data_IF_390577634037
#
_entry.id   IF_390577634037
#
_cell.length_a   1.000
_cell.length_b   1.000
_cell.length_c   1.000
_cell.angle_alpha   90.00
_cell.angle_beta   90.00
_cell.angle_gamma   90.00
#
_symmetry.space_group_name_H-M   'P 1'
#
loop_
_entity.id
_entity.type
_entity.pdbx_description
1 polymer ?
#
# COMPACT_ATOMS: atom_id res chain seq x y z
N UNK A 1 -5.43 15.32 -1.97
CA UNK A 1 -4.64 14.20 -2.58
C UNK A 1 -4.61 14.38 -4.44
N UNK A 2 -3.59 14.50 -5.12
CA UNK A 2 -3.23 14.21 -6.31
C UNK A 2 -3.02 12.81 -6.34
N UNK A 3 -3.67 11.62 -6.79
CA UNK A 3 -3.40 10.37 -6.91
C UNK A 3 -2.16 9.87 -8.03
N UNK A 4 -2.40 10.74 -8.72
CA UNK A 4 -1.23 10.56 -9.69
C UNK A 4 0.21 11.32 -9.44
N UNK A 5 0.55 12.05 -8.61
CA UNK A 5 1.60 12.79 -8.00
C UNK A 5 2.32 11.78 -6.86
N UNK A 6 3.28 11.12 -6.59
CA UNK A 6 3.89 10.06 -5.98
C UNK A 6 4.21 11.38 -4.71
N UNK A 7 3.70 10.87 -3.50
CA UNK A 7 3.97 10.82 -2.04
C UNK A 7 4.58 10.32 -1.15
N UNK A 8 5.66 10.65 -0.74
CA UNK A 8 6.33 10.07 0.12
C UNK A 8 6.11 9.35 1.27
N UNK A 9 6.02 8.13 1.56
CA UNK A 9 5.78 6.98 2.48
C UNK A 9 6.62 6.31 3.44
N UNK A 10 7.26 6.65 4.35
CA UNK A 10 7.62 5.79 5.44
C UNK A 10 7.03 4.87 6.16
N UNK A 11 8.27 4.05 5.82
CA UNK A 11 7.93 2.41 6.29
C UNK A 11 7.84 2.56 7.81
N UNK A 12 6.63 2.36 8.47
CA UNK A 12 6.55 2.23 10.40
C UNK A 12 6.29 0.71 11.05
N UNK A 13 6.12 -0.03 9.39
CA UNK A 13 6.26 -1.68 10.31
C UNK A 13 6.84 -2.51 8.87
N UNK A 14 7.62 -3.58 9.39
CA UNK A 14 8.15 -4.37 8.38
C UNK A 14 7.73 -6.03 9.13
N UNK A 15 6.98 -6.51 8.26
CA UNK A 15 6.46 -7.86 9.07
C UNK A 15 7.51 -8.55 7.73
N UNK A 16 8.06 -9.82 8.07
CA UNK A 16 8.34 -11.25 7.39
C UNK A 16 7.23 -12.23 7.24
N UNK A 17 6.31 -11.87 6.78
CA UNK A 17 5.03 -13.55 6.59
C UNK A 17 5.79 -14.72 6.36
N UNK A 18 6.53 -14.96 5.45
CA UNK A 18 7.27 -15.97 4.99
C UNK A 18 8.55 -15.95 3.83
N UNK A 19 8.99 -16.55 3.57
CA UNK A 19 10.53 -16.94 2.91
C UNK A 19 9.89 -16.09 1.50
N UNK A 20 10.61 -14.64 1.64
CA UNK A 20 10.92 -14.02 0.57
C UNK A 20 9.24 -12.91 0.17
N UNK A 21 8.40 -12.73 1.49
CA UNK A 21 7.36 -12.18 1.28
C UNK A 21 7.12 -11.42 3.30
N UNK A 22 6.28 -10.55 2.72
CA UNK A 22 6.97 -8.99 3.62
C UNK A 22 5.59 -8.14 3.10
N UNK A 23 5.19 -7.82 4.68
CA UNK A 23 4.06 -7.06 4.96
C UNK A 23 5.06 -5.67 5.53
N UNK A 24 4.39 -4.52 4.80
CA UNK A 24 4.96 -3.02 4.63
C UNK A 24 3.50 -2.92 5.01
N UNK A 25 3.67 -1.72 6.38
CA UNK A 25 2.91 -0.66 6.73
C UNK A 25 3.31 0.69 6.55
N UNK A 26 3.17 1.73 6.00
CA UNK A 26 3.65 2.64 5.61
C UNK A 26 2.59 3.88 5.95
N UNK A 27 3.07 5.13 6.46
CA UNK A 27 2.74 6.43 6.99
C UNK A 27 3.17 7.44 5.54
N UNK A 28 2.18 8.42 5.34
CA UNK A 28 2.22 9.15 4.35
C UNK A 28 2.94 10.19 4.92
N UNK A 29 4.25 10.78 4.77
CA UNK A 29 4.92 11.83 5.27
C UNK A 29 4.02 13.29 5.67
N UNK A 30 3.41 13.72 4.61
CA UNK A 30 2.93 14.92 4.36
C UNK A 30 1.61 15.03 5.56
N UNK A 31 1.13 15.65 6.54
CA UNK A 31 -0.06 15.67 7.31
C UNK A 31 -0.99 15.76 6.23
N UNK A 32 -1.32 16.61 5.56
CA UNK A 32 -2.76 16.68 4.98
C UNK A 32 -2.67 15.67 3.67
N UNK A 33 -1.73 14.80 2.85
CA UNK A 33 -1.93 13.77 2.24
C UNK A 33 -2.13 12.57 3.06
N UNK A 34 -1.90 12.47 4.08
CA UNK A 34 -2.06 11.81 5.51
C UNK A 34 -3.62 11.52 5.48
N UNK A 35 -4.08 12.84 6.18
CA UNK A 35 -5.43 13.29 5.72
C UNK A 35 -6.80 12.99 5.11
N UNK A 36 -6.00 13.34 3.97
CA UNK A 36 -6.44 13.13 2.64
C UNK A 36 -6.89 11.92 1.77
N UNK A 37 -5.85 11.24 2.45
CA UNK A 37 -5.80 9.63 1.83
C UNK A 37 -7.45 8.21 2.33
N UNK A 38 -7.89 8.23 1.37
CA UNK A 38 -9.12 7.19 1.32
C UNK A 38 -9.07 5.75 0.53
N UNK A 39 -9.46 5.17 0.85
CA UNK A 39 -9.25 4.19 0.27
C UNK A 39 -10.09 3.08 0.25
N UNK A 40 -10.99 1.86 -0.44
CA UNK A 40 -12.01 0.95 -0.44
C UNK A 40 -11.47 -0.01 -0.64
N UNK A 41 -12.20 -1.35 0.20
CA UNK A 41 -11.31 -2.75 -0.16
C UNK A 41 -11.55 -3.21 -1.92
N UNK A 42 -10.51 -3.87 -1.95
CA UNK A 42 -10.55 -4.02 -3.48
C UNK A 42 -9.70 -3.22 -4.10
N UNK A 43 -9.26 -1.99 -3.60
CA UNK A 43 -8.01 -0.77 -4.16
C UNK A 43 -7.12 -1.42 -4.19
N UNK A 44 -5.84 -0.65 -5.19
CA UNK A 44 -4.26 -0.43 -4.81
C UNK A 44 -3.80 0.66 -4.51
N UNK A 45 -2.55 0.80 -4.26
CA UNK A 45 -1.54 1.73 -4.60
C UNK A 45 -0.79 1.24 -5.72
N UNK A 46 0.39 2.17 -6.65
CA UNK A 46 1.50 2.32 -7.32
C UNK A 46 2.72 2.21 -6.02
N UNK A 47 3.43 1.30 -6.00
CA UNK A 47 4.62 1.32 -4.33
C UNK A 47 5.97 1.81 -5.76
N UNK A 48 6.46 2.91 -5.55
CA UNK A 48 7.65 3.56 -6.01
C UNK A 48 8.55 3.00 -5.36
N UNK A 49 9.73 2.06 -5.94
CA UNK A 49 10.95 2.22 -4.93
C UNK A 49 12.04 3.01 -5.93
N UNK A 50 12.85 3.45 -4.96
CA UNK A 50 13.51 4.87 -5.80
C UNK A 50 14.75 4.55 -6.77
N UNK A 51 14.72 4.95 -8.14
CA UNK A 51 16.12 4.61 -8.57
C UNK A 51 15.03 2.98 -9.39
N UNK A 52 13.92 2.24 -9.17
CA UNK A 52 14.16 1.11 -9.42
C UNK A 52 12.62 1.03 -10.25
N UNK A 53 11.64 1.74 -9.63
CA UNK A 53 10.67 1.53 -10.82
C UNK A 53 9.27 1.59 -9.93
N UNK A 54 7.92 1.34 -10.64
CA UNK A 54 6.95 1.47 -9.68
C UNK A 54 6.37 0.04 -10.06
N UNK A 55 5.19 -0.30 -9.06
CA UNK A 55 4.36 -1.95 -9.32
C UNK A 55 3.21 -1.45 -8.28
N UNK A 56 2.21 -2.00 -9.02
CA UNK A 56 0.67 -1.68 -7.98
C UNK A 56 0.35 -2.80 -7.19
N UNK A 57 0.47 -2.74 -6.00
CA UNK A 57 -0.01 -3.22 -5.00
C UNK A 57 -0.99 -3.35 -4.11
N UNK A 58 -1.78 -4.54 -4.16
CA UNK A 58 -2.86 -4.17 -3.07
C UNK A 58 -2.93 -3.89 -1.84
N UNK A 59 -4.02 -3.02 -1.27
CA UNK A 59 -3.64 -2.54 -0.03
C UNK A 59 -4.49 -3.30 0.99
N UNK A 60 -4.09 -4.17 1.96
CA UNK A 60 -4.31 -4.95 2.86
C UNK A 60 -4.51 -4.78 4.37
N UNK A 61 -4.84 -3.16 4.91
CA UNK A 61 -5.10 -2.90 6.27
C UNK A 61 -6.45 -2.67 5.99
N UNK A 62 -6.24 -2.36 7.07
CA UNK A 62 -8.10 -2.06 7.41
C UNK A 62 -8.13 -0.45 6.95
N UNK A 63 -9.07 0.01 5.98
CA UNK A 63 -9.63 1.55 5.95
C UNK A 63 -9.85 2.39 6.95
N UNK A 64 -10.41 2.03 8.32
CA UNK A 64 -10.42 2.29 9.04
C UNK A 64 -9.36 2.92 10.25
N UNK A 65 -8.15 1.69 9.86
CA UNK A 65 -6.48 1.74 10.87
C UNK A 65 -6.09 3.07 10.50
N UNK A 66 -6.88 4.73 9.30
CA UNK A 66 -6.73 5.74 9.72
C UNK A 66 -5.52 6.08 8.71
N UNK A 67 -3.89 6.06 9.67
CA UNK A 67 -2.56 6.69 9.27
C UNK A 67 -2.22 5.85 8.71
N UNK A 68 -2.10 4.58 8.80
CA UNK A 68 -1.10 3.51 8.09
C UNK A 68 -2.03 2.42 6.72
N UNK A 69 -0.85 2.61 5.91
CA UNK A 69 -1.58 1.55 4.66
C UNK A 69 -0.35 0.59 4.60
N UNK A 70 -1.08 -0.93 4.64
CA UNK A 70 -0.68 -1.77 4.57
C UNK A 70 -0.33 -2.20 2.95
N UNK A 71 0.54 -3.15 2.77
CA UNK A 71 1.23 -3.82 1.60
C UNK A 71 1.76 -5.29 1.77
N UNK A 72 1.20 -6.57 1.39
CA UNK A 72 2.09 -7.54 1.02
C UNK A 72 2.65 -7.64 0.24
N UNK A 73 3.70 -8.03 -0.35
CA UNK A 73 4.69 -7.83 -1.25
C UNK A 73 5.63 -9.73 -1.29
N UNK A 74 6.12 -9.92 -3.07
CA UNK A 74 6.81 -10.81 -3.05
C UNK A 74 7.82 -10.37 -3.56
N UNK A 75 9.67 -10.99 -2.98
CA UNK A 75 10.57 -10.61 -3.73
C UNK A 75 10.83 -11.51 -4.86
N UNK A 76 10.27 -11.13 -6.16
CA UNK A 76 10.80 -11.92 -7.19
C UNK A 76 11.45 -11.15 -8.46
N UNK A 77 11.20 -9.93 -8.28
CA UNK A 77 11.60 -9.08 -9.59
C UNK A 77 12.72 -7.57 -9.31
N UNK A 78 13.03 -7.18 -10.02
CA UNK A 78 13.95 -5.78 -9.55
C UNK A 78 12.87 -4.85 -8.45
N UNK A 79 12.02 -4.45 -8.84
CA UNK A 79 11.34 -3.31 -7.90
C UNK A 79 10.98 -3.93 -6.53
N UNK A 80 9.93 -5.45 -6.63
CA UNK A 80 10.05 -5.95 -5.66
C UNK A 80 11.19 -6.34 -4.78
N UNK A 81 12.21 -6.43 -5.06
CA UNK A 81 13.58 -6.96 -4.69
C UNK A 81 13.74 -5.56 -3.79
N UNK A 82 13.80 -4.86 -4.33
CA UNK A 82 14.23 -2.51 -4.20
C UNK A 82 13.31 -2.59 -2.99
N UNK A 83 12.09 -2.98 -3.22
CA UNK A 83 11.00 -2.79 -2.33
C UNK A 83 11.39 -3.61 -0.43
N UNK A 84 11.56 -5.06 -1.30
CA UNK A 84 12.15 -5.79 0.01
C UNK A 84 13.03 -5.84 0.74
N UNK A 85 14.51 -4.54 0.25
CA UNK A 85 15.17 -4.70 0.60
C UNK A 85 15.08 -3.08 2.02
N UNK A 86 14.27 -2.36 1.73
CA UNK A 86 13.69 -1.40 2.50
C UNK A 86 13.28 -2.18 3.55
N UNK A 87 13.47 -1.06 5.22
CA UNK A 87 13.61 -1.32 6.51
C UNK A 87 12.76 0.00 6.94
N UNK A 88 11.88 -0.55 8.46
CA UNK A 88 11.67 0.80 9.43
C UNK A 88 12.23 1.93 8.99
N UNK A 89 11.96 2.65 8.62
CA UNK A 89 12.10 3.98 8.68
C UNK A 89 12.31 4.51 7.31
N UNK A 90 12.52 3.76 6.54
CA UNK A 90 12.77 3.90 5.11
C UNK A 90 11.52 4.77 4.61
N UNK A 91 11.47 5.27 2.96
CA UNK A 91 11.08 6.24 2.49
C UNK A 91 10.71 5.55 1.04
N UNK A 92 9.25 5.05 0.54
CA UNK A 92 9.17 5.06 -0.42
C UNK A 92 7.97 6.12 -1.32
N UNK A 93 7.85 6.12 -2.46
CA UNK A 93 6.92 7.11 -2.95
C UNK A 93 5.47 6.21 -3.36
N UNK A 94 4.15 6.18 -2.82
CA UNK A 94 3.30 5.94 -3.06
C UNK A 94 2.16 6.62 -3.62
N UNK A 95 1.63 6.24 -5.11
CA UNK A 95 0.16 6.33 -5.76
C UNK A 95 -1.15 5.96 -5.45
N UNK A 96 -1.95 6.89 -5.71
CA UNK A 96 -3.23 6.44 -5.67
C UNK A 96 -3.93 6.74 -4.60
N UNK A 97 -4.94 5.79 -4.32
CA UNK A 97 -5.38 4.65 -4.46
C UNK A 97 -6.57 4.51 -5.65
N UNK A 98 -5.88 3.65 -6.62
CA UNK A 98 -6.25 2.81 -8.13
C UNK A 98 -7.43 1.50 -8.22
N UNK A 99 -8.03 1.98 -8.68
CA UNK A 99 -8.69 0.84 -9.19
C UNK A 99 -10.27 0.52 -8.97
N UNK A 100 -11.57 -0.20 -9.10
CA UNK A 100 -12.89 0.05 -8.68
C UNK A 100 -12.75 -0.99 -7.51
N UNK A 101 -13.91 -0.39 -6.27
CA UNK A 101 -13.92 -1.23 -4.88
C UNK A 101 -14.77 -2.42 -4.95
N UNK A 102 -14.64 -3.47 -4.39
CA UNK A 102 -15.63 -4.41 -4.52
C UNK A 102 -17.03 -3.98 -4.26
N UNK A 103 -17.98 -4.33 -4.31
CA UNK A 103 -19.80 -4.23 -4.07
C UNK A 103 -20.19 -4.30 -2.51
N UNK A 104 -19.25 -4.15 -1.20
CA UNK A 104 -19.62 -4.54 -0.63
C UNK A 104 -20.93 -4.45 0.21
N UNK A 105 -21.38 -3.30 -0.32
CA UNK A 105 -23.23 -3.39 -0.14
C UNK A 105 -24.20 -4.06 -0.55
N UNK A 106 -23.81 -4.25 -1.90
CA UNK A 106 -24.44 -5.60 -2.63
C UNK A 106 -24.31 -7.07 -2.05
N UNK A 107 -23.23 -7.12 -1.15
CA UNK A 107 -22.73 -8.74 -0.51
C UNK A 107 -24.03 -8.66 0.40
N UNK A 108 -24.08 -7.51 1.32
CA UNK A 108 -24.84 -7.78 2.58
C UNK A 108 -25.95 -8.68 2.97
N UNK A 109 -25.50 -9.51 3.73
CA UNK A 109 -26.77 -10.92 3.75
C UNK A 109 -26.85 -12.07 3.02
N UNK A 110 -25.85 -11.70 2.48
CA UNK A 110 -25.54 -12.71 1.47
C UNK A 110 -24.12 -13.96 1.68
N UNK A 111 -24.25 -15.29 1.17
CA UNK A 111 -22.96 -16.02 1.32
C UNK A 111 -22.06 -15.60 0.58
N UNK A 112 -20.85 -15.27 0.99
CA UNK A 112 -19.41 -14.90 0.41
C UNK A 112 -18.51 -16.06 -0.07
N UNK A 113 -18.08 -16.70 -1.20
CA UNK A 113 -16.78 -17.65 -1.21
C UNK A 113 -15.69 -17.35 -0.48
#
# INVERSE_FOLDING_TARGET
MNALIPQPAEIVEKRREAEGIYTVRVRLAAEEARRAYRFLPGQFNMLYAFGAGDVPMSIVSDPEDGDVIGHTLRAVGPVTNALAALKEGDVLGLRGPFGSCWPLDEAKGKDIL
#
